data_IF_443699943095
#
_entry.id   IF_443699943095
#
_cell.length_a   1.000
_cell.length_b   1.000
_cell.length_c   1.000
_cell.angle_alpha   90.00
_cell.angle_beta   90.00
_cell.angle_gamma   90.00
#
_symmetry.space_group_name_H-M   'P 1'
#
loop_
_entity.id
_entity.type
_entity.pdbx_description
1 polymer ?
#
# COMPACT_ATOMS: atom_id res chain seq x y z
N UNK A 1 -46.04 -13.23 48.44
CA UNK A 1 -45.02 -12.18 49.03
C UNK A 1 -44.32 -11.98 47.91
N UNK A 2 -44.01 -10.94 47.09
CA UNK A 2 -43.56 -10.05 46.23
C UNK A 2 -41.86 -10.95 45.81
N UNK A 3 -41.26 -10.57 44.80
CA UNK A 3 -39.87 -10.16 44.39
C UNK A 3 -39.46 -11.14 43.26
N UNK A 4 -39.28 -11.48 41.88
CA UNK A 4 -39.05 -10.87 40.91
C UNK A 4 -37.63 -10.47 41.17
N UNK A 5 -36.50 -11.93 40.84
CA UNK A 5 -35.40 -11.83 40.44
C UNK A 5 -34.81 -11.25 38.99
N UNK A 6 -34.54 -9.97 38.77
CA UNK A 6 -34.41 -9.33 37.53
C UNK A 6 -32.19 -9.61 37.44
N UNK A 7 -32.15 -10.18 36.13
CA UNK A 7 -30.35 -10.34 36.44
C UNK A 7 -29.99 -9.99 34.75
N UNK A 8 -29.71 -8.73 34.50
CA UNK A 8 -28.33 -8.61 33.64
C UNK A 8 -28.60 -9.25 32.11
N UNK A 9 -29.13 -7.75 31.15
CA UNK A 9 -28.44 -8.17 30.03
C UNK A 9 -27.30 -7.48 29.84
N UNK A 10 -26.28 -8.39 29.64
CA UNK A 10 -24.90 -8.01 29.25
C UNK A 10 -24.46 -7.17 28.28
N UNK A 11 -24.61 -6.15 28.04
CA UNK A 11 -24.13 -4.89 26.78
C UNK A 11 -22.93 -4.95 26.58
N UNK A 12 -22.09 -6.06 25.73
CA UNK A 12 -20.45 -5.98 25.73
C UNK A 12 -20.79 -4.46 24.81
N UNK A 13 -20.25 -3.51 25.28
CA UNK A 13 -20.08 -2.06 24.97
C UNK A 13 -18.61 -2.78 23.81
N UNK A 14 -18.81 -2.61 22.38
CA UNK A 14 -17.64 -2.86 21.91
C UNK A 14 -17.20 -1.28 21.84
N UNK A 15 -16.22 -1.31 22.40
CA UNK A 15 -15.20 -0.04 22.39
C UNK A 15 -14.71 0.12 21.31
N UNK A 16 -15.37 1.78 20.54
CA UNK A 16 -14.86 2.27 19.28
C UNK A 16 -13.44 2.17 19.17
N UNK A 17 -12.39 1.44 18.95
CA UNK A 17 -11.24 1.42 19.22
C UNK A 17 -10.54 2.78 17.85
N UNK A 18 -10.03 3.70 19.16
CA UNK A 18 -9.29 4.25 18.38
C UNK A 18 -9.51 5.65 17.28
N UNK A 19 -10.37 6.50 16.46
CA UNK A 19 -10.04 7.36 16.20
C UNK A 19 -8.74 8.02 15.89
N UNK A 20 -7.57 7.50 15.70
CA UNK A 20 -6.39 8.45 16.11
C UNK A 20 -6.03 9.26 14.89
N UNK A 21 -6.49 10.53 15.96
CA UNK A 21 -6.22 12.20 15.65
C UNK A 21 -4.73 12.19 15.30
N UNK A 22 -4.05 11.34 14.28
CA UNK A 22 -2.60 11.60 13.80
C UNK A 22 -2.77 12.30 12.46
N UNK A 23 -2.94 13.55 12.58
CA UNK A 23 -2.75 14.40 11.73
C UNK A 23 -3.90 14.21 10.14
N UNK A 24 -3.97 15.01 9.78
CA UNK A 24 -4.39 15.49 8.27
C UNK A 24 -3.07 14.87 7.21
N UNK A 25 -3.14 13.33 6.94
CA UNK A 25 -2.27 12.57 6.97
C UNK A 25 -2.23 11.75 5.63
N UNK A 26 -1.14 12.19 4.88
CA UNK A 26 -0.71 11.45 3.65
C UNK A 26 -0.84 9.46 3.92
N UNK A 27 -1.68 8.89 3.05
CA UNK A 27 -2.09 7.64 3.13
C UNK A 27 -1.55 6.93 2.03
N UNK A 28 -1.01 5.52 1.69
CA UNK A 28 -1.45 4.44 0.84
C UNK A 28 -2.12 3.60 0.96
N UNK A 29 -2.66 2.37 0.29
CA UNK A 29 -3.09 1.65 0.15
C UNK A 29 -2.65 0.68 -0.98
N UNK A 30 -1.93 -0.59 -0.91
CA UNK A 30 -1.55 -1.14 -2.30
C UNK A 30 -3.08 -2.52 -2.08
N UNK A 31 -3.22 -2.63 -3.71
CA UNK A 31 -4.49 -3.77 -3.30
C UNK A 31 -3.78 -4.30 -4.32
N UNK A 32 -4.56 -5.79 -5.29
CA UNK A 32 -4.34 -6.19 -6.57
C UNK A 32 -5.12 -5.21 -7.27
N UNK A 33 -4.96 -5.04 -8.16
CA UNK A 33 -5.60 -4.00 -9.40
C UNK A 33 -6.75 -4.80 -9.93
N UNK A 34 -7.66 -3.38 -10.39
CA UNK A 34 -8.96 -4.17 -10.58
C UNK A 34 -8.80 -3.98 -12.06
N UNK A 35 -7.41 -3.47 -13.05
CA UNK A 35 -7.22 -3.41 -14.13
C UNK A 35 -6.59 -5.07 -14.30
N UNK A 36 -7.25 -5.71 -15.47
CA UNK A 36 -6.93 -7.03 -15.51
C UNK A 36 -5.07 -6.75 -16.48
N UNK A 37 -4.73 -5.90 -16.74
CA UNK A 37 -3.45 -5.54 -17.59
C UNK A 37 -2.67 -5.52 -16.18
N UNK A 38 -3.00 -4.64 -15.53
CA UNK A 38 -2.32 -4.82 -14.46
C UNK A 38 -1.61 -5.16 -13.20
N UNK A 39 -1.07 -5.43 -12.29
CA UNK A 39 -0.92 -6.31 -11.27
C UNK A 39 -0.91 -5.57 -9.55
N UNK A 40 -0.62 -4.51 -9.94
CA UNK A 40 -1.25 -3.87 -8.35
C UNK A 40 -1.74 -2.11 -8.76
N UNK A 41 -2.65 -1.89 -7.39
CA UNK A 41 -2.85 -0.63 -8.06
C UNK A 41 -2.69 0.05 -6.31
N UNK A 42 -2.02 1.64 -6.37
CA UNK A 42 -1.85 2.57 -5.06
C UNK A 42 -2.98 3.19 -4.86
N UNK A 43 -3.55 3.15 -3.69
CA UNK A 43 -4.76 4.27 -3.72
C UNK A 43 -3.96 5.76 -2.42
N UNK A 44 -3.89 6.14 -3.04
CA UNK A 44 -3.33 8.10 -1.99
C UNK A 44 -4.58 8.43 -1.66
N UNK A 45 -4.34 8.43 -0.28
CA UNK A 45 -5.20 9.77 0.43
C UNK A 45 -4.65 10.26 0.81
N UNK A 46 -5.23 11.82 1.15
CA UNK A 46 -4.60 12.93 1.86
C UNK A 46 -5.87 13.58 2.51
N UNK A 47 -5.79 13.59 3.94
CA UNK A 47 -6.64 14.41 4.89
C UNK A 47 -8.07 12.97 4.77
N UNK A 48 -7.91 11.88 5.06
CA UNK A 48 -9.04 10.70 4.64
C UNK A 48 -9.61 11.07 2.95
N UNK A 49 -9.07 12.18 2.84
CA UNK A 49 -9.80 11.74 1.16
C UNK A 49 -9.54 10.75 0.00
N UNK A 50 -9.74 10.54 -0.69
CA UNK A 50 -9.12 9.66 -1.96
C UNK A 50 -8.20 10.71 -3.07
N UNK A 51 -7.15 10.39 -3.02
CA UNK A 51 -6.61 11.67 -4.02
C UNK A 51 -6.34 11.47 -5.54
N UNK A 52 -5.80 10.09 -5.33
CA UNK A 52 -5.31 8.97 -6.58
C UNK A 52 -5.29 7.65 -6.57
N UNK A 53 -5.64 6.92 -7.61
CA UNK A 53 -5.32 5.38 -7.77
C UNK A 53 -4.56 5.45 -9.20
N UNK A 54 -3.09 4.69 -8.77
CA UNK A 54 -2.41 4.46 -9.90
C UNK A 54 -1.85 3.10 -10.27
N UNK A 55 -2.51 2.31 -11.24
CA UNK A 55 -1.92 1.07 -11.67
C UNK A 55 -0.96 0.82 -11.65
N UNK A 56 -0.02 -0.11 -11.67
CA UNK A 56 0.58 -0.35 -11.80
C UNK A 56 1.49 -1.65 -12.12
N UNK A 57 2.54 -2.44 -12.82
CA UNK A 57 3.11 -3.69 -12.62
C UNK A 57 1.85 -4.31 -13.97
N UNK A 58 3.14 -4.91 -14.99
CA UNK A 58 2.29 -5.72 -15.89
C UNK A 58 1.85 -7.00 -15.30
N UNK A 59 0.31 -7.26 -15.26
CA UNK A 59 -0.17 -8.42 -15.16
C UNK A 59 0.66 -9.48 -15.70
N UNK A 60 0.76 -11.17 -15.17
CA UNK A 60 1.35 -11.78 -15.23
C UNK A 60 3.04 -11.80 -15.39
N UNK A 61 3.71 -10.64 -15.74
CA UNK A 61 5.39 -10.59 -15.64
C UNK A 61 5.72 -11.10 -14.64
N UNK A 62 7.46 -11.22 -14.20
CA UNK A 62 7.50 -12.18 -13.09
C UNK A 62 8.82 -10.51 -12.91
N UNK A 63 8.84 -10.26 -11.46
CA UNK A 63 9.74 -8.85 -11.28
C UNK A 63 10.40 -9.76 -9.91
N UNK A 64 11.28 -8.76 -9.33
CA UNK A 64 12.24 -8.55 -8.42
C UNK A 64 11.63 -9.41 -6.52
N UNK A 65 10.17 -9.40 -6.67
CA UNK A 65 9.70 -9.65 -5.62
C UNK A 65 9.31 -11.33 -6.00
N UNK A 66 9.54 -12.10 -7.17
CA UNK A 66 9.16 -13.15 -7.44
C UNK A 66 10.74 -13.92 -7.43
N UNK A 67 11.57 -13.57 -8.85
CA UNK A 67 12.66 -14.05 -8.83
C UNK A 67 13.67 -13.74 -7.86
N UNK A 68 13.85 -12.69 -7.31
CA UNK A 68 14.79 -12.36 -6.36
C UNK A 68 16.20 -12.69 -6.88
N UNK A 69 16.47 -12.46 -8.21
CA UNK A 69 17.40 -12.26 -9.22
C UNK A 69 17.55 -10.40 -9.26
N UNK A 70 19.21 -10.46 -8.63
CA UNK A 70 19.72 -9.09 -9.06
C UNK A 70 19.94 -8.33 -10.01
N UNK A 71 20.74 -9.29 -11.16
CA UNK A 71 20.84 -9.06 -11.84
C UNK A 71 19.83 -8.22 -13.26
N UNK A 72 18.90 -8.87 -13.16
CA UNK A 72 17.50 -8.69 -13.72
C UNK A 72 17.05 -7.10 -12.77
N UNK A 73 17.59 -7.04 -11.83
CA UNK A 73 17.18 -5.63 -11.05
C UNK A 73 17.60 -4.92 -11.78
N UNK A 74 19.09 -5.05 -11.68
CA UNK A 74 20.03 -3.69 -12.64
C UNK A 74 19.66 -3.47 -13.89
N UNK A 75 19.80 -4.83 -14.71
CA UNK A 75 19.12 -4.31 -16.11
C UNK A 75 17.58 -3.39 -15.77
N UNK A 76 16.65 -3.70 -15.29
CA UNK A 76 15.49 -3.39 -14.75
C UNK A 76 16.11 -1.28 -14.65
N UNK A 77 17.11 -1.47 -13.41
CA UNK A 77 17.14 0.39 -13.25
C UNK A 77 17.51 0.64 -14.33
N UNK A 78 18.82 0.25 -15.23
CA UNK A 78 19.28 0.75 -15.95
C UNK A 78 18.53 0.93 -17.61
N UNK A 79 17.43 0.67 -17.57
CA UNK A 79 16.25 1.02 -18.21
C UNK A 79 15.85 2.06 -18.36
N UNK A 80 15.56 2.54 -16.55
CA UNK A 80 14.21 3.18 -16.87
C UNK A 80 15.32 4.17 -15.98
N UNK A 81 15.94 4.59 -15.58
CA UNK A 81 16.62 5.57 -15.14
C UNK A 81 16.72 6.68 -15.71
N UNK A 82 16.55 6.77 -16.80
CA UNK A 82 16.61 7.78 -18.26
C UNK A 82 15.12 8.28 -18.57
N UNK A 83 14.32 7.46 -18.24
CA UNK A 83 12.72 7.98 -18.99
C UNK A 83 11.82 8.02 -17.67
N UNK A 84 11.72 7.31 -16.14
CA UNK A 84 11.33 7.45 -15.18
C UNK A 84 11.54 8.57 -14.26
N UNK A 85 10.95 9.66 -13.54
CA UNK A 85 10.77 10.27 -12.58
C UNK A 85 10.34 9.36 -11.20
N UNK A 86 11.33 9.39 -10.47
CA UNK A 86 11.35 8.42 -9.08
C UNK A 86 11.17 9.16 -8.16
N UNK A 87 10.91 10.12 -8.16
CA UNK A 87 10.79 11.19 -7.10
C UNK A 87 9.37 11.68 -7.11
N UNK A 88 8.43 11.73 -8.25
CA UNK A 88 7.03 11.47 -8.17
C UNK A 88 6.40 10.10 -7.63
N UNK A 89 6.01 9.59 -6.24
CA UNK A 89 5.80 8.96 -5.57
C UNK A 89 4.16 7.97 -5.85
N UNK A 90 3.47 9.17 -6.99
CA UNK A 90 2.20 8.31 -7.36
C UNK A 90 2.51 7.98 -8.95
N UNK A 91 3.43 8.09 -9.38
CA UNK A 91 3.97 7.49 -10.92
C UNK A 91 3.69 6.14 -10.76
N UNK A 92 3.33 5.58 -11.93
CA UNK A 92 3.20 3.97 -12.16
C UNK A 92 4.74 3.46 -12.13
N UNK A 93 5.83 4.35 -12.54
CA UNK A 93 7.58 4.19 -12.70
C UNK A 93 8.20 4.16 -10.98
N UNK A 94 7.29 5.44 -10.42
CA UNK A 94 7.78 5.18 -9.14
C UNK A 94 7.93 4.24 -8.49
N UNK A 95 6.18 3.77 -8.51
CA UNK A 95 5.22 2.19 -7.98
C UNK A 95 6.02 1.26 -8.13
N UNK A 96 6.56 0.95 -9.39
CA UNK A 96 7.19 0.00 -9.79
C UNK A 96 8.67 -0.27 -9.39
N UNK A 97 9.42 0.57 -9.62
CA UNK A 97 10.84 0.75 -8.66
C UNK A 97 10.65 0.32 -7.81
N UNK A 98 9.83 0.99 -6.46
CA UNK A 98 10.34 0.69 -5.19
C UNK A 98 9.47 -0.19 -4.36
N UNK A 99 8.45 -0.59 -5.66
CA UNK A 99 7.41 -1.48 -5.18
C UNK A 99 7.55 -2.95 -5.71
N UNK A 100 8.07 -2.93 -7.25
CA UNK A 100 8.31 -4.44 -7.25
C UNK A 100 9.67 -4.47 -7.44
N UNK A 101 10.58 -3.62 -7.94
CA UNK A 101 12.23 -3.56 -7.89
C UNK A 101 13.01 -3.35 -6.97
N UNK A 102 12.77 -3.46 -5.88
CA UNK A 102 13.28 -2.43 -4.81
C UNK A 102 13.61 -3.60 -3.88
N UNK A 103 13.03 -4.25 -3.08
CA UNK A 103 13.16 -5.85 -1.88
C UNK A 103 13.28 -6.49 -2.47
N UNK A 104 13.54 -8.28 -2.04
CA UNK A 104 13.34 -9.10 -2.50
C UNK A 104 11.89 -9.66 -1.67
N UNK A 105 10.89 -8.90 -1.19
CA UNK A 105 9.96 -9.05 -1.07
C UNK A 105 9.01 -7.85 -0.97
N UNK A 106 7.85 -8.18 -1.43
CA UNK A 106 6.84 -7.33 -1.60
C UNK A 106 5.95 -6.24 -0.44
N UNK A 107 6.42 -7.31 0.78
CA UNK A 107 5.97 -6.63 2.08
C UNK A 107 7.60 -5.74 2.74
N UNK A 108 8.39 -5.68 2.51
CA UNK A 108 9.20 -4.84 2.11
C UNK A 108 9.88 -3.97 1.95
N UNK A 109 9.30 -3.79 0.58
CA UNK A 109 9.12 -3.07 -0.59
C UNK A 109 8.29 -2.12 -0.42
N UNK A 110 7.00 -2.55 0.22
CA UNK A 110 5.90 -1.42 0.29
C UNK A 110 6.21 -0.71 2.06
N UNK A 111 7.25 -1.34 2.95
CA UNK A 111 6.98 -0.67 3.76
C UNK A 111 8.43 0.65 3.53
N UNK A 112 9.43 0.17 2.94
CA UNK A 112 10.45 1.21 1.95
C UNK A 112 9.64 2.09 1.72
N UNK A 113 8.92 1.79 1.07
CA UNK A 113 8.05 3.20 0.22
C UNK A 113 7.56 3.99 0.45
N UNK A 114 6.61 3.08 1.69
CA UNK A 114 6.24 3.92 2.87
C UNK A 114 6.83 5.04 3.53
N UNK A 115 7.87 4.30 4.27
CA UNK A 115 9.16 5.28 4.91
C UNK A 115 9.60 6.85 4.25
N UNK A 116 10.04 5.80 2.73
CA UNK A 116 10.76 6.71 1.93
C UNK A 116 9.94 8.14 1.70
N UNK A 117 8.51 7.75 1.32
CA UNK A 117 7.67 9.22 1.05
C UNK A 117 6.67 9.78 2.29
N UNK A 118 6.59 9.09 3.22
CA UNK A 118 6.62 9.84 4.36
C UNK A 118 4.76 9.31 3.92
N UNK A 119 4.54 7.77 3.85
CA UNK A 119 2.64 7.98 3.92
C UNK A 119 2.65 6.96 4.85
N UNK A 120 1.31 6.93 5.58
CA UNK A 120 0.85 5.71 6.40
C UNK A 120 0.12 4.44 5.76
#
# INVERSE_FOLDING_TARGET
MKTIGKNKRNTKKRSKKGGSSRANGKRVVFKKSTNSKKKYMAVFYENGKKIKTTHFGAAGMSDYTKHKDSARKQRYMNRHKATEDWSKPMTAGALSRYVLWNKPSLKASIQDYKKRFNYL
#
